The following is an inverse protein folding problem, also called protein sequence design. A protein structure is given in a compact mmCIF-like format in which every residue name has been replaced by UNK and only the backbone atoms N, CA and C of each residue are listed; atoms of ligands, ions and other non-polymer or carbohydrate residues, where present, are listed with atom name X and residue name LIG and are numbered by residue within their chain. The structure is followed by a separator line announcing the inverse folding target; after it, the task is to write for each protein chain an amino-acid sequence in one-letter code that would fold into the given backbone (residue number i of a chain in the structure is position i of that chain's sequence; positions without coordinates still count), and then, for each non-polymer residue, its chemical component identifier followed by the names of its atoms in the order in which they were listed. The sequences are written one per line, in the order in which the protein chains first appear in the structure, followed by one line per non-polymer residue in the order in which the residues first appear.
data_IF_152292021153
#
_entry.id   IF_152292021153
#
_cell.length_a   1.000
_cell.length_b   1.000
_cell.length_c   1.000
_cell.angle_alpha   90.00
_cell.angle_beta   90.00
_cell.angle_gamma   90.00
#
_symmetry.space_group_name_H-M   'P 1'
#
loop_
_entity.id
_entity.type
_entity.pdbx_description
1 polymer ?
#
# COMPACT_ATOMS: atom_id res chain seq x y z
N UNK A 1 7.79 1.40 19.76
CA UNK A 1 7.80 0.74 19.31
C UNK A 1 9.34 0.88 18.37
N UNK A 2 9.80 -0.35 17.64
CA UNK A 2 10.93 -0.82 16.69
C UNK A 2 11.06 0.18 15.90
N UNK A 3 9.84 0.55 14.94
CA UNK A 3 10.11 1.30 13.34
C UNK A 3 10.64 2.83 14.47
N UNK A 4 10.27 3.34 15.33
CA UNK A 4 10.96 4.59 15.96
C UNK A 4 12.28 5.04 16.36
N UNK A 5 12.71 3.76 16.63
CA UNK A 5 14.08 4.06 17.27
C UNK A 5 15.31 3.96 15.91
N UNK A 6 15.65 5.01 15.94
CA UNK A 6 17.28 6.02 15.22
C UNK A 6 17.91 5.08 14.32
N UNK A 7 18.54 3.81 14.90
CA UNK A 7 18.97 2.76 14.72
C UNK A 7 18.47 2.19 13.44
N UNK A 8 16.91 1.49 14.32
CA UNK A 8 16.08 0.69 13.05
C UNK A 8 16.11 1.73 11.84
N UNK A 9 16.10 2.88 12.17
CA UNK A 9 15.78 3.92 10.58
C UNK A 9 16.46 4.02 9.98
N UNK A 10 17.87 4.07 10.11
CA UNK A 10 19.38 3.90 9.83
C UNK A 10 19.22 2.77 8.75
N UNK A 11 19.20 1.43 9.59
CA UNK A 11 19.33 0.28 9.25
C UNK A 11 18.35 0.20 7.68
N UNK A 12 16.95 0.69 7.80
CA UNK A 12 16.17 0.71 6.86
C UNK A 12 16.41 1.46 5.60
N UNK A 13 17.66 2.55 5.81
CA UNK A 13 17.91 3.79 4.68
C UNK A 13 19.41 2.81 3.81
N UNK A 14 19.76 1.48 4.46
CA UNK A 14 20.35 0.47 3.23
C UNK A 14 19.74 -0.05 2.20
N UNK A 15 18.34 -0.30 2.23
CA UNK A 15 17.32 -0.50 1.09
C UNK A 15 17.85 0.52 -0.20
N UNK A 16 17.47 1.72 0.39
CA UNK A 16 17.64 3.30 -0.41
C UNK A 16 19.41 3.20 -1.13
N UNK A 17 20.62 2.80 -0.53
CA UNK A 17 21.65 2.69 -0.97
C UNK A 17 22.04 1.82 -1.71
N UNK A 18 21.37 0.15 -1.87
CA UNK A 18 20.94 -1.31 -3.24
C UNK A 18 20.15 -0.09 -4.53
N UNK A 19 19.08 0.21 -3.92
CA UNK A 19 18.40 0.52 -4.95
C UNK A 19 19.13 1.48 -6.29
N UNK A 20 19.74 2.42 -5.33
CA UNK A 20 20.29 3.60 -6.22
C UNK A 20 22.05 2.94 -6.89
N UNK A 21 22.08 1.92 -6.36
CA UNK A 21 23.39 1.68 -6.60
C UNK A 21 23.05 0.48 -8.14
N UNK A 22 21.59 -0.38 -8.23
CA UNK A 22 21.00 -1.26 -8.66
C UNK A 22 20.14 -0.63 -10.06
N UNK A 23 19.68 1.01 -9.61
CA UNK A 23 18.84 1.48 -10.72
C UNK A 23 18.94 3.58 -10.33
N UNK A 24 20.12 4.06 -10.84
CA UNK A 24 20.33 5.34 -10.77
C UNK A 24 19.82 6.14 -11.19
N UNK A 25 18.67 5.52 -12.21
CA UNK A 25 18.01 6.48 -12.86
C UNK A 25 16.46 6.51 -12.78
N UNK A 26 16.05 5.88 -11.30
CA UNK A 26 15.00 5.82 -10.66
C UNK A 26 14.00 7.57 -10.27
N UNK A 27 12.93 7.79 -11.09
CA UNK A 27 12.75 9.09 -11.03
C UNK A 27 11.25 8.97 -9.82
N UNK A 28 10.91 8.08 -9.57
CA UNK A 28 9.77 8.28 -8.57
C UNK A 28 9.70 6.57 -7.59
N UNK A 29 9.62 6.76 -6.43
CA UNK A 29 9.53 5.72 -5.55
C UNK A 29 8.12 5.38 -4.41
N UNK A 30 7.96 4.44 -4.78
CA UNK A 30 6.78 4.03 -4.03
C UNK A 30 7.20 3.42 -3.00
N UNK A 31 6.44 2.95 -1.18
CA UNK A 31 6.71 2.67 -0.37
C UNK A 31 5.99 2.73 0.17
N UNK A 32 5.06 1.47 0.70
CA UNK A 32 4.39 1.55 2.17
C UNK A 32 4.67 1.78 3.48
N UNK A 33 3.87 2.11 4.09
CA UNK A 33 3.81 3.01 5.31
C UNK A 33 2.89 2.34 6.04
N UNK A 34 3.63 1.85 7.57
CA UNK A 34 3.08 1.53 8.67
C UNK A 34 3.47 2.40 9.74
N UNK A 35 4.39 1.78 10.44
CA UNK A 35 4.81 2.72 11.59
C UNK A 35 5.95 3.88 11.14
N UNK A 36 6.23 4.11 9.93
CA UNK A 36 7.04 4.61 9.14
C UNK A 36 8.79 4.53 8.79
N UNK A 37 8.91 3.36 9.69
CA UNK A 37 10.46 2.97 9.70
C UNK A 37 11.27 2.57 8.54
N UNK A 38 10.87 2.26 7.86
CA UNK A 38 11.33 1.81 6.64
C UNK A 38 11.46 3.48 5.38
N UNK A 39 9.74 3.71 5.40
CA UNK A 39 10.04 5.17 4.53
C UNK A 39 10.82 6.15 5.17
N UNK A 40 10.68 6.35 6.24
CA UNK A 40 11.65 7.42 6.94
C UNK A 40 13.37 6.86 6.84
N UNK A 41 13.89 5.90 7.09
CA UNK A 41 15.62 5.40 6.35
C UNK A 41 15.45 5.59 5.06
N UNK A 42 14.79 4.60 4.29
CA UNK A 42 14.55 4.92 2.82
C UNK A 42 14.60 6.94 2.64
N UNK A 43 13.93 7.20 2.37
CA UNK A 43 13.14 8.95 2.34
C UNK A 43 14.94 9.76 2.89
N UNK A 44 15.25 9.52 4.17
CA UNK A 44 16.38 10.22 4.40
C UNK A 44 17.52 10.23 3.44
N UNK A 45 17.95 8.82 3.32
CA UNK A 45 19.00 8.09 2.03
C UNK A 45 19.37 8.63 0.93
N UNK A 46 17.76 8.40 0.41
CA UNK A 46 17.66 9.01 -0.45
C UNK A 46 17.36 10.49 -1.28
N UNK A 47 16.62 11.56 0.11
CA UNK A 47 17.08 12.73 -0.48
C UNK A 47 18.06 13.73 0.20
N UNK A 48 19.20 12.99 0.72
CA UNK A 48 20.15 13.09 0.41
C UNK A 48 21.27 13.36 -0.59
N UNK A 49 21.38 12.25 -1.29
CA UNK A 49 22.37 11.95 -2.64
C UNK A 49 21.45 11.95 -3.87
N UNK A 50 20.02 12.16 -4.19
CA UNK A 50 19.10 12.11 -5.16
C UNK A 50 18.23 12.78 -4.77
N UNK A 51 17.99 14.15 -4.13
CA UNK A 51 16.82 14.85 -3.84
C UNK A 51 15.65 15.18 -5.15
N UNK A 52 15.97 14.37 -6.12
CA UNK A 52 15.08 14.63 -7.01
C UNK A 52 14.38 13.50 -7.55
N UNK A 53 14.43 12.45 -6.53
CA UNK A 53 13.49 10.92 -6.67
C UNK A 53 12.15 12.06 -5.97
N UNK A 54 10.76 12.00 -6.84
CA UNK A 54 9.89 11.56 -5.69
C UNK A 54 9.81 10.48 -5.38
N UNK A 55 8.98 10.75 -3.48
CA UNK A 55 8.76 9.50 -2.97
C UNK A 55 7.62 9.56 -2.45
N UNK A 56 5.95 8.06 -2.60
CA UNK A 56 5.10 8.31 -2.77
C UNK A 56 4.98 7.44 -1.59
N UNK A 57 4.63 7.87 -0.23
CA UNK A 57 3.97 7.05 0.72
C UNK A 57 2.55 6.36 0.19
N UNK A 58 2.74 4.90 0.60
CA UNK A 58 1.45 4.12 0.23
C UNK A 58 0.90 3.48 1.68
N UNK A 59 0.00 4.05 1.82
CA UNK A 59 -0.82 3.43 2.68
C UNK A 59 -2.48 2.62 2.62
N UNK A 60 -2.85 1.72 3.10
CA UNK A 60 -3.97 1.13 3.16
C UNK A 60 -4.74 2.16 3.40
N UNK A 61 -6.80 2.23 2.88
CA UNK A 61 -7.11 3.05 3.39
C UNK A 61 -7.94 2.53 4.64
N UNK A 62 -8.03 1.68 4.97
CA UNK A 62 -8.20 1.42 6.43
C UNK A 62 -6.90 1.26 7.44
N UNK A 63 -5.74 1.62 7.50
CA UNK A 63 -4.69 2.15 8.45
C UNK A 63 -4.38 3.17 7.85
N UNK A 64 -4.28 4.37 7.45
CA UNK A 64 -3.72 4.95 7.05
C UNK A 64 -3.28 6.22 7.95
N UNK A 65 -2.27 6.33 8.68
CA UNK A 65 -1.97 6.30 9.94
C UNK A 65 -1.43 8.33 9.57
N UNK A 66 -0.55 7.85 8.58
CA UNK A 66 0.47 8.89 8.26
C UNK A 66 -0.31 9.81 7.73
N UNK A 67 -1.21 9.78 6.81
CA UNK A 67 -2.55 10.44 5.83
C UNK A 67 -3.17 11.17 7.05
N UNK A 68 -3.37 10.49 8.52
CA UNK A 68 -4.10 11.23 8.97
C UNK A 68 -3.06 12.32 10.57
N UNK A 69 -1.96 11.92 10.74
CA UNK A 69 -1.54 12.88 11.15
C UNK A 69 -0.64 13.64 11.07
N UNK A 70 -0.51 13.58 8.95
CA UNK A 70 -0.07 14.89 8.05
C UNK A 70 -0.94 15.96 8.31
N UNK A 71 -2.52 15.41 8.21
CA UNK A 71 -3.62 16.48 8.42
C UNK A 71 -3.69 17.38 9.49
N UNK A 72 -3.10 16.22 10.66
CA UNK A 72 -3.07 17.18 12.49
C UNK A 72 -2.14 17.83 12.75
N UNK A 73 -1.29 17.25 11.60
CA UNK A 73 0.36 17.86 12.15
C UNK A 73 1.28 17.44 13.38
N UNK A 74 0.88 16.48 13.67
CA UNK A 74 1.36 15.47 14.88
C UNK A 74 0.73 14.02 14.72
N UNK A 75 1.83 12.80 15.18
CA UNK A 75 1.07 11.69 15.23
C UNK A 75 -0.09 11.55 16.21
N UNK A 76 -1.30 10.99 15.29
CA UNK A 76 -2.68 10.98 15.81
C UNK A 76 -2.88 9.31 15.44
N UNK A 77 -3.71 9.26 16.59
CA UNK A 77 -3.96 7.36 16.81
C UNK A 77 -5.66 7.38 16.07
N UNK A 78 -5.18 6.31 14.96
CA UNK A 78 -6.64 5.93 14.51
C UNK A 78 -7.72 5.12 15.67
N UNK A 79 -8.93 5.55 15.23
CA UNK A 79 -9.54 4.73 16.49
C UNK A 79 -9.89 3.56 15.44
N UNK A 80 -9.81 2.91 14.69
CA UNK A 80 -9.61 1.35 13.96
C UNK A 80 -8.61 1.45 13.28
N UNK A 81 -7.89 0.12 12.90
CA UNK A 81 -6.80 -0.55 11.69
C UNK A 81 -7.83 -1.54 11.04
N UNK A 82 -7.74 -1.26 9.95
CA UNK A 82 -7.76 -3.00 9.13
C UNK A 82 -6.69 -3.99 9.24
N UNK A 83 -6.95 -5.62 8.97
CA UNK A 83 -6.62 -6.23 9.42
C UNK A 83 -5.80 -6.95 8.43
N UNK A 84 -6.37 -6.35 6.76
CA UNK A 84 -6.13 -7.46 6.26
C UNK A 84 -4.82 -6.96 5.50
N UNK A 85 -4.08 -5.90 5.48
CA UNK A 85 -2.54 -5.77 5.70
C UNK A 85 -2.13 -5.61 6.63
N UNK A 86 -1.61 -6.66 7.37
CA UNK A 86 -1.58 -6.76 8.43
C UNK A 86 -0.19 -5.97 8.98
N UNK A 87 0.82 -6.11 7.86
CA UNK A 87 2.03 -5.65 8.15
C UNK A 87 2.22 -3.94 8.03
N UNK A 88 1.00 -3.36 7.84
CA UNK A 88 1.12 -1.67 7.99
C UNK A 88 -0.05 -1.61 8.19
N UNK A 89 -0.50 -2.10 9.59
CA UNK A 89 -1.81 -2.48 10.37
C UNK A 89 -1.42 -1.19 11.42
N UNK A 90 -0.64 -0.44 11.85
CA UNK A 90 -0.46 0.77 12.69
C UNK A 90 -1.88 1.62 13.05
N UNK A 91 -1.88 1.99 13.97
CA UNK A 91 -2.67 2.57 14.41
C UNK A 91 -2.20 4.08 14.77
N UNK A 92 -0.67 4.60 15.18
CA UNK A 92 -0.56 5.63 14.81
C UNK A 92 1.40 5.44 14.97
N UNK A 93 1.80 6.29 14.01
CA UNK A 93 3.08 6.23 13.73
C UNK A 93 4.18 6.60 14.92
N UNK A 94 5.34 6.97 14.89
CA UNK A 94 6.15 6.98 15.98
C UNK A 94 6.84 8.38 15.71
N UNK A 95 6.95 9.34 16.74
CA UNK A 95 7.26 10.94 16.66
C UNK A 95 8.24 10.82 15.26
N UNK A 96 9.48 10.36 15.91
CA UNK A 96 10.87 10.59 15.05
C UNK A 96 10.24 10.05 13.31
N UNK A 97 9.45 9.16 13.12
CA UNK A 97 9.54 8.30 11.94
C UNK A 97 8.37 9.26 11.06
N UNK A 98 7.09 10.36 12.29
CA UNK A 98 6.65 11.10 11.23
C UNK A 98 7.17 12.47 10.97
N UNK A 99 8.05 12.95 11.99
CA UNK A 99 8.98 14.00 11.88
C UNK A 99 9.98 13.96 10.22
N UNK A 100 10.61 13.11 10.22
CA UNK A 100 11.28 12.73 8.90
C UNK A 100 10.16 12.05 8.03
N UNK A 101 8.82 11.37 7.88
CA UNK A 101 8.21 11.51 6.51
C UNK A 101 7.83 12.50 6.27
N UNK A 102 7.20 13.34 7.27
CA UNK A 102 6.51 14.72 6.97
C UNK A 102 7.19 16.07 6.37
N UNK A 103 8.42 15.82 6.53
CA UNK A 103 9.89 16.25 6.10
C UNK A 103 10.14 16.01 4.32
N UNK A 104 10.11 14.57 4.27
CA UNK A 104 10.89 13.94 3.40
C UNK A 104 10.07 13.90 2.01
N UNK A 105 8.99 13.06 2.39
CA UNK A 105 8.19 12.29 1.54
C UNK A 105 7.22 13.59 0.45
N UNK A 106 7.35 13.30 -0.63
CA UNK A 106 6.61 14.29 -1.59
C UNK A 106 4.94 14.03 -1.95
N UNK A 107 4.87 13.18 -1.52
CA UNK A 107 3.22 12.44 -1.82
C UNK A 107 2.52 11.32 -0.97
N UNK A 108 1.70 10.99 -0.68
CA UNK A 108 0.49 10.37 -0.01
C UNK A 108 -0.46 10.09 -0.91
N UNK A 109 -0.37 8.42 -1.05
CA UNK A 109 -1.78 7.89 -1.80
C UNK A 109 -2.02 6.56 -0.90
N UNK A 110 -3.31 6.35 -0.91
CA UNK A 110 -3.85 5.02 -0.25
C UNK A 110 -4.43 4.34 -1.31
N UNK A 111 -4.64 2.66 -1.16
CA UNK A 111 -5.11 1.98 -2.17
C UNK A 111 -6.08 1.23 -1.33
N UNK A 112 -7.12 0.34 -1.88
CA UNK A 112 -8.13 0.08 -1.38
C UNK A 112 -7.73 -2.25 -1.45
N UNK A 113 -8.44 -2.40 -0.39
CA UNK A 113 -8.10 -4.07 -0.68
C UNK A 113 -8.39 -4.60 -1.77
N UNK A 114 -9.24 -4.31 -2.43
CA UNK A 114 -9.56 -4.75 -4.15
C UNK A 114 -8.05 -4.17 -5.20
N UNK A 115 -7.88 -2.98 -4.78
CA UNK A 115 -6.75 -2.95 -5.68
C UNK A 115 -5.15 -3.70 -4.87
N UNK A 116 -5.09 -3.67 -3.56
CA UNK A 116 -4.25 -4.63 -3.30
C UNK A 116 -4.28 -6.32 -3.94
N UNK A 117 -5.22 -6.37 -4.04
CA UNK A 117 -5.93 -8.19 -4.28
C UNK A 117 -5.23 -8.34 -5.35
N UNK A 118 -5.72 -7.39 -6.66
CA UNK A 118 -5.11 -7.25 -7.56
C UNK A 118 -4.22 -6.70 -7.70
N UNK A 119 -2.71 -6.37 -7.11
CA UNK A 119 -1.81 -6.19 -7.47
C UNK A 119 -0.86 -7.44 -6.64
N UNK A 120 -1.47 -8.08 -5.58
CA UNK A 120 -1.08 -9.56 -5.16
C UNK A 120 -1.24 -10.48 -6.61
N UNK A 121 -2.30 -10.30 -7.56
CA UNK A 121 -2.72 -11.38 -8.59
C UNK A 121 -1.36 -11.17 -9.70
N UNK A 122 -1.11 -9.73 -10.14
CA UNK A 122 -0.02 -9.04 -10.90
C UNK A 122 1.35 -10.05 -10.57
N UNK A 123 1.39 -9.65 -9.10
CA UNK A 123 2.66 -9.87 -8.51
C UNK A 123 2.87 -11.41 -9.34
N UNK A 124 1.82 -12.49 -8.63
CA UNK A 124 2.23 -13.74 -8.86
C UNK A 124 1.74 -14.19 -10.35
N UNK A 125 0.84 -13.42 -11.11
CA UNK A 125 1.36 -13.82 -12.75
C UNK A 125 2.68 -13.41 -13.82
N UNK A 126 3.04 -12.62 -12.70
CA UNK A 126 4.73 -11.84 -13.56
C UNK A 126 5.72 -12.93 -13.04
N UNK A 127 5.66 -13.07 -12.07
CA UNK A 127 7.38 -13.71 -11.06
C UNK A 127 6.54 -14.78 -10.19
N UNK A 128 5.75 -15.38 -10.01
CA UNK A 128 4.99 -16.51 -9.61
C UNK A 128 5.68 -16.67 -7.71
N UNK A 129 5.89 -15.11 -7.23
CA UNK A 129 6.10 -15.28 -6.16
C UNK A 129 4.18 -15.05 -5.43
N UNK A 130 3.97 -15.30 -4.45
CA UNK A 130 2.98 -14.50 -3.75
C UNK A 130 3.61 -13.63 -2.40
N UNK A 131 3.00 -12.34 -2.93
CA UNK A 131 3.27 -11.65 -1.75
C UNK A 131 2.45 -11.28 -0.58
N UNK A 132 2.60 -11.04 0.42
CA UNK A 132 1.54 -10.71 1.69
C UNK A 132 0.87 -9.47 0.96
N UNK A 133 -0.17 -9.08 1.70
CA UNK A 133 -1.42 -8.07 1.30
C UNK A 133 -0.40 -6.23 1.92
N UNK A 134 0.31 -6.58 2.53
CA UNK A 134 1.23 -5.41 3.22
C UNK A 134 2.44 -4.96 2.14
N UNK A 135 2.83 -6.05 2.02
CA UNK A 135 4.36 -6.33 0.85
C UNK A 135 3.90 -5.87 -0.76
N UNK A 136 2.13 -6.24 -1.10
CA UNK A 136 1.56 -5.33 -2.62
C UNK A 136 1.55 -4.15 -3.03
N UNK A 137 1.13 -3.29 -1.92
CA UNK A 137 0.79 -2.14 -1.49
C UNK A 137 1.42 -1.42 -2.14
N UNK A 138 2.79 -1.11 -2.50
CA UNK A 138 3.56 0.30 -3.42
C UNK A 138 3.32 -0.57 -5.34
N UNK A 139 3.03 -1.57 -5.17
CA UNK A 139 2.73 -2.76 -6.79
C UNK A 139 1.12 -2.13 -6.58
N UNK A 140 -0.36 -1.92 -5.94
CA UNK A 140 -1.22 -1.13 -6.28
C UNK A 140 -1.15 0.08 -6.36
N UNK A 141 -0.54 0.87 -5.50
CA UNK A 141 0.10 2.31 -5.81
C UNK A 141 0.40 2.63 -7.25
N UNK A 142 1.40 1.89 -7.57
CA UNK A 142 1.89 2.10 -8.78
C UNK A 142 1.02 2.22 -10.26
N UNK A 143 -0.18 0.92 -10.08
CA UNK A 143 -1.30 0.96 -11.00
C UNK A 143 -1.88 2.22 -10.80
N UNK A 144 -2.66 2.21 -9.78
CA UNK A 144 -3.70 3.59 -9.49
C UNK A 144 -3.24 4.53 -9.90
N UNK A 145 -1.88 4.88 -9.90
CA UNK A 145 -1.00 6.44 -9.80
C UNK A 145 -0.56 6.26 -11.65
N UNK A 146 -0.15 5.32 -12.32
CA UNK A 146 -0.68 5.06 -13.45
C UNK A 146 -1.50 5.37 -14.10
N UNK A 147 -2.70 5.48 -14.13
CA UNK A 147 -4.08 5.38 -14.46
C UNK A 147 -4.01 6.64 -14.19
N UNK A 148 -4.03 7.85 -13.37
CA UNK A 148 -3.98 9.02 -13.14
C UNK A 148 -3.00 10.21 -13.67
N UNK A 149 -1.59 9.39 -14.10
CA UNK A 149 -0.98 10.49 -14.71
C UNK A 149 -0.57 9.97 -15.83
N UNK A 150 0.06 10.76 -16.27
CA UNK A 150 1.14 10.47 -18.12
C UNK A 150 2.42 10.27 -17.67
N UNK A 151 2.99 8.89 -17.21
CA UNK A 151 4.36 8.72 -16.87
C UNK A 151 4.83 7.94 -17.72
N UNK A 152 4.71 7.91 -19.34
CA UNK A 152 5.14 7.38 -20.68
C UNK A 152 6.95 7.51 -20.60
N UNK A 153 8.14 8.46 -19.95
CA UNK A 153 9.01 8.70 -19.86
C UNK A 153 9.46 8.77 -18.20
N UNK A 154 8.79 7.95 -17.50
CA UNK A 154 8.78 8.10 -16.11
C UNK A 154 10.06 6.33 -15.53
N UNK A 155 10.19 6.10 -15.02
CA UNK A 155 11.22 5.20 -14.35
C UNK A 155 10.45 5.05 -13.06
N UNK A 156 9.14 4.66 -12.93
CA UNK A 156 9.02 4.05 -11.32
C UNK A 156 9.34 2.76 -10.11
N UNK A 157 9.32 2.86 -9.02
CA UNK A 157 9.88 1.69 -8.19
C UNK A 157 8.55 1.50 -7.35
N UNK A 158 8.77 0.24 -6.85
CA UNK A 158 8.02 0.05 -5.65
C UNK A 158 8.76 -1.05 -4.81
N UNK A 159 8.43 -1.20 -3.77
CA UNK A 159 9.16 -1.78 -2.68
C UNK A 159 8.21 -3.22 -2.47
N UNK A 160 9.04 -4.02 -2.72
CA UNK A 160 7.83 -5.07 -2.28
C UNK A 160 8.03 -5.92 -1.20
N UNK A 161 7.45 -5.42 -0.27
CA UNK A 161 8.16 -6.46 1.21
C UNK A 161 7.24 -7.62 1.29
N UNK A 162 7.85 -8.47 1.61
CA UNK A 162 7.26 -9.33 2.49
C UNK A 162 6.47 -10.81 1.96
N UNK A 163 6.40 -11.73 2.05
CA UNK A 163 5.03 -12.84 1.80
C UNK A 163 4.89 -13.76 2.66
N UNK A 164 4.66 -12.92 4.03
CA UNK A 164 4.06 -13.89 5.23
C UNK A 164 2.73 -13.62 5.21
N UNK A 165 2.00 -14.71 4.13
CA UNK A 165 0.57 -14.59 4.09
C UNK A 165 0.02 -16.22 4.47
N UNK A 166 -0.91 -16.38 5.40
CA UNK A 166 -1.76 -17.22 5.73
C UNK A 166 -2.24 -17.67 4.05
N UNK A 167 -2.47 -19.05 3.68
CA UNK A 167 -3.02 -19.76 2.86
C UNK A 167 -4.04 -19.18 2.65
N UNK A 168 -4.70 -19.27 3.93
CA UNK A 168 -6.35 -18.75 3.96
C UNK A 168 -6.70 -17.34 3.26
N UNK A 169 -5.99 -16.57 3.33
CA UNK A 169 -5.66 -15.06 2.87
C UNK A 169 -5.70 -15.51 1.00
N UNK A 170 -5.11 -16.71 0.37
CA UNK A 170 -5.27 -16.46 -0.73
C UNK A 170 -6.59 -16.54 -1.48
N UNK A 171 -7.63 -17.46 -0.70
CA UNK A 171 -9.07 -17.65 -1.05
C UNK A 171 -9.67 -16.36 -0.80
N UNK A 172 -9.44 -15.51 -0.10
CA UNK A 172 -10.04 -14.37 -0.01
C UNK A 172 -9.46 -13.48 -1.18
N UNK A 173 -8.29 -12.99 -1.84
CA UNK A 173 -7.25 -12.56 -2.74
C UNK A 173 -7.59 -13.24 -3.90
N UNK A 174 -8.00 -13.92 -4.19
CA UNK A 174 -8.77 -14.73 -5.45
C UNK A 174 -9.85 -14.23 -5.39
N UNK A 175 -11.01 -14.43 -4.74
CA UNK A 175 -12.08 -14.17 -4.88
C UNK A 175 -12.80 -12.10 -5.33
N UNK A 176 -11.37 -11.70 -4.93
CA UNK A 176 -12.01 -9.66 -4.45
C UNK A 176 -10.62 -9.43 -6.25
N UNK A 177 -9.99 -10.27 -6.28
CA UNK A 177 -8.99 -9.73 -7.62
C UNK A 177 -9.78 -9.21 -8.21
N UNK A 178 -10.89 -9.83 -9.03
CA UNK A 178 -11.75 -9.89 -9.84
C UNK A 178 -12.34 -8.70 -9.45
N UNK A 179 -12.72 -8.33 -8.79
CA UNK A 179 -13.28 -7.04 -8.30
C UNK A 179 -12.37 -5.40 -8.24
N UNK A 180 -11.86 -6.19 -7.88
CA UNK A 180 -10.12 -5.06 -8.18
C UNK A 180 -9.89 -4.89 -9.59
N UNK A 181 -9.82 -5.64 -10.28
CA UNK A 181 -9.85 -5.94 -12.09
C UNK A 181 -11.08 -5.22 -12.83
N UNK A 182 -12.46 -5.11 -12.27
CA UNK A 182 -13.38 -4.17 -12.58
C UNK A 182 -13.94 -5.50 -13.69
N UNK A 183 -13.78 -6.54 -13.33
CA UNK A 183 -14.36 -7.90 -14.22
C UNK A 183 -15.32 -8.55 -13.24
N UNK A 184 -15.68 -8.41 -12.44
CA UNK A 184 -16.82 -8.50 -11.34
C UNK A 184 -18.17 -7.72 -10.33
N UNK A 185 -18.69 -8.12 -10.31
CA UNK A 185 -19.93 -6.78 -9.11
C UNK A 185 -20.33 -7.74 -8.60
N UNK A 186 -20.37 -7.60 -6.94
CA UNK A 186 -20.99 -8.05 -6.01
C UNK A 186 -21.83 -7.52 -5.63
N UNK A 187 -22.70 -7.67 -5.34
CA UNK A 187 -24.14 -7.17 -4.71
C UNK A 187 -24.89 -7.92 -3.58
N UNK A 188 -25.30 -7.26 -2.37
CA UNK A 188 -25.92 -8.11 -1.51
C UNK A 188 -27.30 -7.19 -1.62
N UNK A 189 -28.17 -8.04 -1.76
CA UNK A 189 -29.80 -7.55 -2.07
C UNK A 189 -30.62 -8.49 -1.25
N UNK A 190 -31.40 -7.77 -0.23
CA UNK A 190 -32.30 -7.87 0.38
C UNK A 190 -33.79 -8.14 -0.02
N UNK A 191 -33.90 -9.31 -0.44
CA UNK A 191 -35.67 -10.10 -0.51
C UNK A 191 -36.84 -10.17 0.47
N UNK A 192 -37.66 -9.71 0.32
CA UNK A 192 -38.93 -9.91 1.19
C UNK A 192 -38.77 -11.64 0.86
N UNK A 193 -39.36 -12.44 2.08
CA UNK A 193 -39.13 -14.26 2.57
C UNK A 193 -40.89 -14.27 1.78
N UNK A 194 -40.99 -13.84 0.43
CA UNK A 194 -42.73 -14.39 -0.09
C UNK A 194 -42.50 -15.13 -1.37
N UNK A 195 -43.52 -16.01 -1.23
CA UNK A 195 -43.35 -17.33 -2.22
C UNK A 195 -43.06 -16.08 -3.81
N UNK A 196 -41.95 -16.75 -4.25
CA UNK A 196 -41.92 -16.19 -5.64
C UNK A 196 -40.94 -14.98 -5.53
N UNK A 197 -40.30 -14.48 -4.43
CA UNK A 197 -39.83 -13.44 -4.61
C UNK A 197 -38.37 -13.24 -5.39
N UNK A 198 -37.69 -14.37 -5.08
CA UNK A 198 -36.76 -15.12 -5.16
C UNK A 198 -36.28 -14.78 -7.04
N UNK A 199 -37.56 -15.56 -7.55
CA UNK A 199 -37.71 -15.98 -9.19
C UNK A 199 -37.60 -14.71 -9.75
N UNK A 200 -38.51 -13.24 -8.97
CA UNK A 200 -38.97 -11.96 -9.82
C UNK A 200 -36.98 -11.02 -9.42
N UNK A 201 -36.62 -11.81 -8.73
CA UNK A 201 -35.20 -10.80 -8.42
C UNK A 201 -34.77 -11.48 -9.57
N UNK A 202 -34.50 -12.62 -9.83
CA UNK A 202 -33.87 -13.33 -11.16
C UNK A 202 -34.22 -12.93 -12.07
N UNK A 203 -35.52 -12.88 -12.53
CA UNK A 203 -36.12 -11.66 -13.90
C UNK A 203 -36.25 -10.70 -14.02
N UNK A 204 -35.02 -9.51 -13.18
CA UNK A 204 -34.63 -8.48 -13.22
C UNK A 204 -32.96 -8.21 -12.96
N UNK A 205 -32.47 -9.52 -13.04
CA UNK A 205 -30.81 -9.25 -13.32
C UNK A 205 -30.90 -9.86 -14.74
#
# INVERSE_FOLDING_TARGET
PPFDDPDVIAGQGTVARELLEQNPHLDILFIAVGGGGLAAGIAVYLKQLKPSIKIVAVESEESACFIKAKAQGAPTELESVGIFADGVAVKVMGQETFRLCNRLIDETITVTNDEICGAIKDIFDDTRVIAEPAGALSVAAIRKYAKQHDLKVKKLGGILCGANINFHTLRYVSERCELGEQKEAVFAVKIPENKGAFKQFCECV
#
